data_IF_160916178853
#
_entry.id   IF_160916178853
#
_cell.length_a   1.000
_cell.length_b   1.000
_cell.length_c   1.000
_cell.angle_alpha   90.00
_cell.angle_beta   90.00
_cell.angle_gamma   90.00
#
_symmetry.space_group_name_H-M   'P 1'
#
loop_
_entity.id
_entity.type
_entity.pdbx_description
1 polymer ?
#
# COMPACT_ATOMS: atom_id res chain seq x y z
N UNK A 1 3.97 0.08 9.87
CA UNK A 1 4.10 1.45 9.13
C UNK A 1 2.43 1.60 8.89
N UNK A 2 1.98 2.95 9.21
CA UNK A 2 0.29 2.68 9.06
C UNK A 2 0.55 4.17 7.45
N UNK A 3 1.56 4.86 7.08
CA UNK A 3 1.47 5.69 5.72
C UNK A 3 2.61 5.33 4.58
N UNK A 4 1.94 4.61 3.89
CA UNK A 4 3.12 3.86 2.82
C UNK A 4 2.79 4.54 1.26
N UNK A 5 3.72 4.04 0.56
CA UNK A 5 3.58 4.73 -0.82
C UNK A 5 3.05 3.20 -1.49
N UNK A 6 2.50 3.22 -2.74
CA UNK A 6 2.54 2.05 -3.86
C UNK A 6 3.39 1.10 -3.89
N UNK A 7 3.33 0.54 -4.02
CA UNK A 7 4.88 -0.87 -4.34
C UNK A 7 5.99 -0.80 -3.28
N UNK A 8 5.12 0.09 -2.00
CA UNK A 8 6.08 -0.42 -1.20
C UNK A 8 5.94 -1.58 -0.07
N UNK A 9 7.68 -2.23 0.14
CA UNK A 9 6.95 -3.40 1.25
C UNK A 9 6.64 -3.35 2.08
N UNK A 10 5.88 -4.12 2.97
CA UNK A 10 5.58 -3.74 4.25
C UNK A 10 5.88 -5.52 5.03
N UNK A 11 5.78 -5.61 6.30
CA UNK A 11 5.91 -6.73 7.02
C UNK A 11 5.33 -6.68 8.61
N UNK A 12 4.54 -8.15 8.46
CA UNK A 12 3.53 -8.07 9.73
C UNK A 12 3.75 -9.68 9.94
N UNK A 13 3.51 -9.60 11.78
CA UNK A 13 3.98 -10.79 12.46
C UNK A 13 2.51 -11.07 13.18
N UNK A 14 2.43 -12.70 12.96
CA UNK A 14 0.91 -12.90 13.31
C UNK A 14 1.77 -13.88 14.37
N UNK A 15 1.69 -13.31 15.88
CA UNK A 15 1.62 -14.09 17.21
C UNK A 15 0.70 -15.16 17.62
N UNK A 16 0.78 -15.85 18.14
CA UNK A 16 -0.12 -17.36 18.73
C UNK A 16 0.80 -18.10 19.19
N UNK A 17 0.18 -18.89 19.85
CA UNK A 17 0.40 -20.16 20.49
C UNK A 17 0.20 -21.91 19.81
N UNK A 18 1.20 -22.55 19.88
CA UNK A 18 0.53 -24.03 19.68
C UNK A 18 -0.38 -24.49 20.37
N UNK A 19 -1.42 -25.07 19.79
CA UNK A 19 -2.71 -25.40 20.37
C UNK A 19 -2.27 -26.98 21.28
N UNK A 20 -3.10 -27.20 22.48
CA UNK A 20 -2.83 -28.63 22.88
C UNK A 20 -4.15 -28.88 22.71
N UNK A 21 -3.96 -30.66 22.44
CA UNK A 21 -5.04 -31.54 21.73
C UNK A 21 -5.46 -32.57 22.98
N UNK A 22 -6.41 -33.09 23.34
CA UNK A 22 -6.90 -33.54 23.97
C UNK A 22 -6.76 -35.20 23.82
N UNK A 23 -6.28 -36.09 24.40
CA UNK A 23 -6.22 -37.45 24.37
C UNK A 23 -7.46 -37.86 22.72
N UNK A 24 -7.31 -38.56 22.03
CA UNK A 24 -8.44 -39.19 21.28
C UNK A 24 -9.10 -38.25 20.41
N UNK A 25 -8.49 -37.01 20.42
CA UNK A 25 -9.05 -35.92 19.24
C UNK A 25 -8.86 -36.16 17.77
N UNK A 26 -9.53 -36.76 17.25
CA UNK A 26 -9.74 -36.42 15.93
C UNK A 26 -9.43 -35.68 15.10
N UNK A 27 -9.00 -35.22 13.82
CA UNK A 27 -8.57 -34.65 12.83
C UNK A 27 -8.16 -33.18 13.68
N UNK A 28 -7.28 -33.34 14.27
CA UNK A 28 -6.31 -31.78 14.90
C UNK A 28 -6.45 -31.18 13.88
N UNK A 29 -6.12 -30.15 13.57
CA UNK A 29 -6.07 -29.33 13.11
C UNK A 29 -6.08 -27.35 13.60
N UNK A 30 -4.75 -26.82 13.11
CA UNK A 30 -4.23 -25.83 13.33
C UNK A 30 -3.81 -25.01 12.32
N UNK A 31 -4.44 -23.76 11.49
CA UNK A 31 -4.30 -22.97 11.05
C UNK A 31 -4.17 -21.42 10.83
N UNK A 32 -3.75 -20.83 10.47
CA UNK A 32 -3.47 -18.96 10.53
C UNK A 32 -3.97 -18.81 9.36
N UNK A 33 -4.91 -17.75 9.54
CA UNK A 33 -5.40 -17.22 7.91
C UNK A 33 -5.01 -15.52 8.14
N UNK A 34 -4.66 -14.86 7.01
CA UNK A 34 -3.89 -13.58 6.82
C UNK A 34 -5.03 -13.31 5.62
N UNK A 35 -5.69 -12.13 5.45
CA UNK A 35 -6.88 -12.08 5.21
C UNK A 35 -6.31 -10.05 4.85
N UNK A 36 -5.62 -9.87 3.61
CA UNK A 36 -5.33 -8.25 3.75
C UNK A 36 -6.45 -7.80 2.33
N UNK A 37 -6.00 -6.36 2.50
CA UNK A 37 -6.78 -5.63 0.89
C UNK A 37 -5.97 -4.53 0.86
N UNK A 38 -5.79 -4.02 -0.38
CA UNK A 38 -5.37 -2.88 -1.01
C UNK A 38 -3.27 -3.55 -1.04
N UNK A 39 -3.08 -4.80 -0.75
CA UNK A 39 -1.60 -5.55 -1.19
C UNK A 39 -1.75 -6.79 -1.72
N UNK A 40 -0.41 -7.19 -1.97
CA UNK A 40 -0.58 -8.33 -2.42
C UNK A 40 0.86 -9.07 -1.84
N UNK A 41 0.68 -10.42 -0.81
CA UNK A 41 1.29 -11.41 -0.06
C UNK A 41 2.61 -11.73 -1.27
N UNK A 42 3.81 -11.56 -0.84
CA UNK A 42 4.92 -11.99 -1.39
C UNK A 42 5.44 -12.90 -0.75
N UNK A 43 5.83 -13.19 0.39
CA UNK A 43 6.52 -14.02 1.37
C UNK A 43 5.88 -14.31 2.58
N UNK A 44 6.39 -15.61 3.00
CA UNK A 44 5.62 -16.13 4.55
C UNK A 44 6.63 -16.78 5.03
N UNK A 45 6.87 -16.54 6.26
CA UNK A 45 7.87 -17.36 6.98
C UNK A 45 7.74 -17.98 8.40
N UNK A 46 7.40 -18.77 8.81
CA UNK A 46 6.98 -19.48 9.99
C UNK A 46 7.81 -20.17 10.97
N UNK A 47 7.91 -19.56 12.39
CA UNK A 47 8.17 -20.43 13.18
C UNK A 47 8.02 -20.56 13.92
N UNK A 48 8.12 -21.77 14.79
CA UNK A 48 7.99 -22.02 16.39
C UNK A 48 8.66 -22.28 17.43
N UNK A 49 8.60 -22.22 18.02
CA UNK A 49 9.71 -21.87 19.48
C UNK A 49 10.60 -21.14 19.03
N UNK A 50 10.66 -19.90 18.28
CA UNK A 50 11.91 -19.09 17.97
C UNK A 50 12.70 -19.32 16.35
N UNK A 51 12.54 -20.95 15.77
CA UNK A 51 12.97 -21.67 14.73
C UNK A 51 12.04 -21.53 14.19
N UNK A 52 12.60 -21.37 12.45
CA UNK A 52 11.81 -21.99 11.30
C UNK A 52 11.35 -22.96 10.87
N UNK A 53 10.56 -22.94 10.38
CA UNK A 53 9.70 -24.41 9.88
C UNK A 53 9.68 -24.57 8.35
N UNK A 54 9.82 -25.55 7.83
CA UNK A 54 9.87 -26.17 6.35
C UNK A 54 8.35 -26.03 6.03
N UNK A 55 8.52 -24.63 4.52
CA UNK A 55 7.12 -25.29 3.90
C UNK A 55 7.10 -26.99 2.99
N UNK A 56 5.68 -27.51 3.21
CA UNK A 56 5.17 -28.77 2.55
C UNK A 56 5.98 -29.55 4.10
N UNK A 57 6.51 -29.22 4.83
CA UNK A 57 7.29 -30.26 5.66
C UNK A 57 6.27 -30.33 7.03
N UNK A 58 6.59 -28.98 8.09
CA UNK A 58 5.39 -28.16 8.99
C UNK A 58 4.12 -28.13 8.61
N UNK A 59 4.46 -27.41 7.79
CA UNK A 59 2.85 -26.46 7.14
C UNK A 59 2.66 -26.39 5.36
N UNK A 60 1.43 -26.12 5.35
CA UNK A 60 1.46 -25.90 3.70
C UNK A 60 0.40 -24.66 3.75
N UNK A 61 -0.06 -24.06 2.50
CA UNK A 61 -0.20 -22.69 2.01
C UNK A 61 -1.10 -23.23 0.94
N UNK A 62 -2.61 -22.59 1.18
CA UNK A 62 -3.76 -23.01 0.17
C UNK A 62 -3.73 -22.16 -0.79
N UNK A 63 -2.60 -21.16 -1.19
CA UNK A 63 -2.46 -20.49 -2.54
C UNK A 63 -0.92 -20.31 -2.69
N UNK A 64 -0.91 -20.12 -3.65
CA UNK A 64 0.55 -19.90 -4.63
C UNK A 64 1.23 -18.27 -4.33
N UNK A 65 1.91 -17.91 -4.21
CA UNK A 65 2.74 -16.86 -3.87
C UNK A 65 2.88 -16.13 -5.05
N UNK A 66 3.20 -15.11 -5.68
CA UNK A 66 1.87 -14.01 -4.79
C UNK A 66 0.98 -14.02 -4.72
N UNK A 67 0.07 -13.61 -3.70
CA UNK A 67 -1.62 -13.46 -3.72
C UNK A 67 -1.92 -12.62 -3.19
N UNK A 68 -3.05 -12.08 -4.03
CA UNK A 68 -3.95 -10.82 -2.99
C UNK A 68 -5.10 -11.30 -2.57
N UNK A 69 -5.23 -12.69 -2.54
CA UNK A 69 -6.71 -13.23 -1.58
C UNK A 69 -6.03 -13.87 -0.68
N UNK A 70 -6.87 -14.12 0.81
CA UNK A 70 -6.77 -14.31 2.04
C UNK A 70 -5.80 -15.79 1.74
N UNK A 71 -4.88 -15.97 2.61
CA UNK A 71 -3.52 -17.08 2.46
C UNK A 71 -3.73 -17.70 4.04
N UNK A 72 -3.96 -19.20 4.01
CA UNK A 72 -3.87 -19.91 5.02
C UNK A 72 -3.04 -20.65 5.16
N UNK A 73 -2.24 -20.79 6.36
CA UNK A 73 -1.00 -21.37 6.69
C UNK A 73 -1.91 -22.17 7.51
N UNK A 74 -1.71 -23.81 6.98
CA UNK A 74 -1.89 -24.90 7.65
C UNK A 74 -0.89 -26.01 8.20
N UNK A 75 -0.81 -25.98 8.98
CA UNK A 75 0.06 -27.06 10.04
C UNK A 75 -0.44 -28.87 9.46
N UNK A 76 0.78 -29.44 9.24
CA UNK A 76 0.69 -30.69 8.52
C UNK A 76 0.57 -31.35 9.88
N UNK A 77 -0.65 -32.74 9.52
CA UNK A 77 -1.17 -33.71 10.66
C UNK A 77 0.18 -34.38 10.97
N UNK A 78 1.57 -34.74 10.68
CA UNK A 78 2.26 -35.10 11.02
C UNK A 78 3.40 -34.32 11.70
N UNK A 79 3.38 -32.88 11.52
CA UNK A 79 3.78 -31.95 12.37
C UNK A 79 2.96 -31.78 14.06
N UNK A 80 2.02 -31.82 13.79
CA UNK A 80 1.30 -31.84 15.29
C UNK A 80 1.54 -32.80 15.70
N UNK A 81 1.42 -34.07 14.99
CA UNK A 81 1.25 -35.05 16.06
C UNK A 81 0.63 -35.87 16.96
N UNK A 82 0.54 -36.84 17.41
CA UNK A 82 -0.23 -37.18 18.45
C UNK A 82 0.06 -36.95 20.65
N UNK A 83 1.38 -36.48 20.33
CA UNK A 83 2.03 -36.31 21.69
C UNK A 83 1.99 -35.24 22.19
N UNK A 84 1.42 -34.02 21.32
CA UNK A 84 1.73 -32.55 21.64
C UNK A 84 2.78 -32.14 22.15
N UNK A 85 3.69 -32.49 21.21
CA UNK A 85 5.36 -32.26 21.44
C UNK A 85 5.33 -30.62 21.61
N UNK A 86 4.51 -29.90 20.22
CA UNK A 86 4.47 -27.91 20.16
C UNK A 86 3.58 -27.19 20.98
N UNK A 87 2.73 -28.03 22.24
CA UNK A 87 1.78 -27.38 23.06
C UNK A 87 2.66 -26.48 23.39
N UNK A 88 1.91 -25.36 23.44
CA UNK A 88 2.35 -24.11 24.75
C UNK A 88 3.85 -23.48 23.91
N UNK A 89 4.23 -23.83 22.81
CA UNK A 89 5.01 -22.97 21.92
C UNK A 89 4.59 -22.01 21.51
N UNK A 90 6.00 -20.87 21.11
CA UNK A 90 5.51 -19.71 20.01
C UNK A 90 5.22 -19.95 18.63
N UNK A 91 4.17 -19.54 18.28
CA UNK A 91 3.95 -19.59 16.80
C UNK A 91 3.75 -18.32 16.30
N UNK A 92 5.13 -17.59 15.57
CA UNK A 92 4.92 -16.76 14.36
C UNK A 92 4.96 -16.71 12.86
N UNK A 93 4.01 -16.22 12.44
CA UNK A 93 4.26 -15.98 11.21
C UNK A 93 4.55 -14.67 9.99
N UNK A 94 5.39 -14.43 10.18
CA UNK A 94 5.98 -13.37 9.38
C UNK A 94 5.64 -12.97 8.05
N UNK A 95 4.95 -12.30 7.48
CA UNK A 95 4.07 -12.28 6.41
C UNK A 95 4.80 -11.12 5.09
N UNK A 96 5.28 -11.08 4.58
CA UNK A 96 5.66 -9.62 3.76
C UNK A 96 4.53 -9.84 2.13
N UNK A 97 4.37 -8.27 2.50
CA UNK A 97 3.41 -7.75 0.96
C UNK A 97 4.12 -7.07 0.69
N UNK A 98 3.34 -6.66 -0.47
CA UNK A 98 3.62 -5.39 -1.36
C UNK A 98 2.48 -4.29 -1.41
N UNK A 99 2.22 -3.11 -1.20
CA UNK A 99 1.49 -2.37 -1.37
C UNK A 99 0.75 -1.75 -2.78
N UNK A 100 -0.17 -2.31 -2.86
CA UNK A 100 -0.93 -2.65 -4.56
C UNK A 100 -2.03 -1.50 -4.56
N UNK A 101 -2.77 -1.18 -3.64
CA UNK A 101 -4.22 -0.51 -3.42
C UNK A 101 -3.57 1.38 -3.26
N UNK A 102 -4.10 2.19 -3.52
CA UNK A 102 -3.80 3.56 -4.22
C UNK A 102 -4.24 4.41 -2.72
N UNK A 103 -5.33 4.12 -1.82
CA UNK A 103 -5.85 4.50 -0.85
C UNK A 103 -5.24 4.08 0.36
N UNK A 104 -5.93 2.71 0.75
CA UNK A 104 -6.29 2.36 2.33
C UNK A 104 -5.38 0.64 1.77
N UNK A 105 -4.53 0.24 2.65
CA UNK A 105 -4.46 -1.00 2.82
C UNK A 105 -5.13 -1.57 4.22
N UNK A 106 -5.27 -3.05 4.37
CA UNK A 106 -6.20 -3.67 6.01
C UNK A 106 -4.93 -4.98 6.21
N UNK A 107 -4.89 -5.71 7.26
CA UNK A 107 -4.64 -6.76 7.79
C UNK A 107 -5.20 -7.29 8.80
N UNK A 108 -6.12 -8.47 8.17
CA UNK A 108 -6.67 -8.94 9.60
C UNK A 108 -5.93 -10.56 9.55
N UNK A 109 -5.50 -10.74 10.85
CA UNK A 109 -5.06 -11.90 10.64
C UNK A 109 -6.51 -13.09 12.09
N UNK A 110 -6.14 -14.44 11.63
CA UNK A 110 -7.17 -15.25 12.38
C UNK A 110 -6.44 -16.77 12.79
N UNK A 111 -6.88 -17.41 13.85
CA UNK A 111 -6.40 -18.75 13.92
C UNK A 111 -8.09 -19.60 13.82
N UNK A 112 -7.75 -21.07 14.09
CA UNK A 112 -8.87 -21.49 14.39
C UNK A 112 -8.50 -22.05 16.20
N UNK A 113 -8.20 -21.69 16.76
CA UNK A 113 -7.96 -21.99 17.68
C UNK A 113 -8.01 -21.03 18.84
N UNK A 114 -8.59 -19.16 18.60
CA UNK A 114 -8.36 -17.99 19.11
C UNK A 114 -10.05 -17.44 18.44
N UNK A 115 -10.81 -16.88 18.69
CA UNK A 115 -11.97 -15.88 18.68
C UNK A 115 -11.03 -14.74 18.43
N UNK A 116 -9.77 -14.30 18.69
CA UNK A 116 -9.24 -13.13 18.30
C UNK A 116 -8.96 -12.85 17.00
N UNK A 117 -9.02 -11.52 16.08
CA UNK A 117 -8.65 -11.32 14.97
C UNK A 117 -8.18 -9.84 14.72
N UNK A 118 -6.72 -9.79 15.24
CA UNK A 118 -5.94 -8.65 15.17
C UNK A 118 -5.52 -8.04 13.54
N UNK A 119 -6.46 -6.66 13.83
CA UNK A 119 -6.22 -6.24 12.65
C UNK A 119 -5.41 -4.73 12.32
N UNK A 120 -4.94 -4.55 11.55
CA UNK A 120 -4.08 -3.33 11.49
C UNK A 120 -4.68 -2.65 9.90
N UNK A 121 -4.03 -0.95 9.69
CA UNK A 121 -4.27 -0.27 9.03
C UNK A 121 -3.94 0.86 8.49
N UNK A 122 -3.51 0.73 7.13
CA UNK A 122 -2.54 2.04 6.44
C UNK A 122 -3.15 2.48 5.17
N UNK A 123 -2.68 3.68 5.07
CA UNK A 123 -2.91 4.70 4.06
C UNK A 123 -1.50 4.91 3.07
N UNK A 124 -2.23 5.36 1.90
CA UNK A 124 -0.65 6.23 0.95
C UNK A 124 -2.17 7.40 0.70
N UNK A 125 -1.28 8.47 0.48
CA UNK A 125 -1.78 9.99 0.38
C UNK A 125 -1.56 10.27 -1.46
N UNK A 126 -2.02 11.19 -1.35
CA UNK A 126 -2.24 11.77 -2.50
C UNK A 126 -1.89 13.54 -2.64
N UNK A 127 -1.79 14.60 -3.68
CA UNK A 127 -1.97 15.53 -3.93
C UNK A 127 -2.82 15.56 -5.41
N UNK A 128 -3.91 16.67 -4.72
CA UNK A 128 -4.75 16.87 -6.09
C UNK A 128 -4.28 18.96 -6.35
N UNK A 129 -4.06 19.12 -8.00
CA UNK A 129 -3.78 20.22 -8.04
C UNK A 129 -4.85 20.97 -9.00
N UNK A 130 -5.13 22.19 -8.26
CA UNK A 130 -6.61 22.39 -8.99
C UNK A 130 -6.12 23.97 -9.78
N UNK A 131 -6.27 23.79 -11.07
CA UNK A 131 -5.22 24.89 -12.18
C UNK A 131 -6.27 25.75 -12.00
N UNK A 132 -6.38 26.94 -11.93
CA UNK A 132 -7.57 28.14 -11.86
C UNK A 132 -6.40 29.71 -12.68
N UNK A 133 -7.36 30.32 -13.10
CA UNK A 133 -7.11 31.81 -13.42
C UNK A 133 -6.88 32.79 -11.78
N UNK A 134 -6.48 34.15 -12.40
CA UNK A 134 -6.36 34.62 -10.81
C UNK A 134 -7.85 34.85 -10.17
N UNK A 135 -9.05 34.70 -10.81
CA UNK A 135 -10.33 34.29 -10.40
C UNK A 135 -10.89 33.34 -9.31
N UNK A 136 -9.77 32.20 -9.97
CA UNK A 136 -10.18 31.15 -9.54
C UNK A 136 -11.11 30.36 -10.58
N UNK A 137 -11.23 30.73 -11.73
CA UNK A 137 -11.95 29.60 -12.73
C UNK A 137 -11.33 28.80 -12.90
N UNK A 138 -11.45 27.07 -13.64
CA UNK A 138 -10.86 26.07 -14.04
C UNK A 138 -10.64 26.27 -15.22
N UNK A 139 -9.30 25.90 -15.18
CA UNK A 139 -8.36 25.79 -16.05
C UNK A 139 -7.97 24.66 -17.05
N UNK A 140 -8.07 24.48 -18.42
CA UNK A 140 -7.61 23.18 -18.97
C UNK A 140 -6.80 22.94 -19.55
N UNK A 141 -5.86 21.92 -19.30
CA UNK A 141 -4.89 21.24 -20.31
C UNK A 141 -3.45 21.35 -19.57
N UNK A 142 -3.40 22.18 -18.31
CA UNK A 142 -1.80 22.62 -17.76
C UNK A 142 -1.33 21.11 -17.32
N UNK A 143 -0.41 21.00 -17.72
CA UNK A 143 0.92 20.04 -17.47
C UNK A 143 1.81 19.80 -15.94
N UNK A 144 1.82 18.77 -15.32
CA UNK A 144 2.80 18.64 -13.82
C UNK A 144 3.46 18.46 -14.05
N UNK A 145 4.53 18.33 -13.17
CA UNK A 145 5.93 16.65 -12.95
C UNK A 145 6.06 17.25 -11.37
N UNK A 146 5.90 16.39 -10.96
CA UNK A 146 6.00 15.97 -9.30
C UNK A 146 7.71 15.32 -8.91
N UNK A 147 7.98 16.21 -8.21
CA UNK A 147 9.20 15.92 -7.36
C UNK A 147 9.41 15.16 -5.91
N UNK A 148 10.09 14.13 -6.05
CA UNK A 148 10.15 13.62 -4.42
C UNK A 148 11.67 15.13 -4.00
N UNK A 149 11.68 14.37 -2.66
CA UNK A 149 12.40 15.41 -1.61
C UNK A 149 13.97 15.34 -2.17
N UNK A 150 14.28 14.27 -3.18
CA UNK A 150 15.60 14.28 -3.30
C UNK A 150 15.91 14.66 -4.91
N UNK A 151 14.86 15.21 -5.49
CA UNK A 151 15.09 16.15 -6.52
C UNK A 151 14.47 14.72 -8.11
N UNK A 152 14.15 13.79 -7.56
CA UNK A 152 13.40 13.18 -8.28
C UNK A 152 12.23 13.10 -8.95
N UNK A 153 12.35 13.22 -10.38
CA UNK A 153 10.71 13.20 -11.14
C UNK A 153 9.97 12.12 -10.99
N UNK A 154 9.24 11.88 -10.20
CA UNK A 154 8.37 10.66 -9.92
C UNK A 154 7.74 10.18 -11.51
N UNK A 155 7.26 8.94 -11.71
CA UNK A 155 6.41 8.21 -12.56
C UNK A 155 5.32 7.92 -11.68
N UNK A 156 3.87 8.36 -12.74
CA UNK A 156 2.96 7.44 -12.45
C UNK A 156 2.25 6.96 -13.99
N UNK A 157 1.49 6.04 -13.32
CA UNK A 157 0.18 5.47 -14.35
C UNK A 157 -0.88 5.68 -14.39
N UNK A 158 -1.41 6.85 -15.97
CA UNK A 158 -2.45 6.99 -16.10
C UNK A 158 -3.48 6.38 -16.03
N UNK A 159 -4.37 6.23 -14.74
CA UNK A 159 -5.82 5.49 -14.47
C UNK A 159 -7.30 6.11 -15.62
N UNK A 160 -7.29 7.79 -15.39
CA UNK A 160 -8.25 8.40 -16.15
C UNK A 160 -8.06 9.54 -16.35
N UNK A 161 -8.94 10.35 -17.30
CA UNK A 161 -8.01 12.04 -17.18
C UNK A 161 -8.38 12.73 -15.94
N UNK A 162 -6.90 13.16 -15.54
CA UNK A 162 -6.57 13.76 -14.85
C UNK A 162 -6.72 13.25 -13.19
N UNK A 163 -6.80 11.69 -13.31
CA UNK A 163 -5.98 10.83 -12.30
C UNK A 163 -4.92 9.80 -12.68
N UNK A 164 -3.92 10.22 -11.99
CA UNK A 164 -2.56 9.30 -11.93
C UNK A 164 -2.41 8.45 -10.53
N UNK A 165 -1.95 7.56 -10.93
CA UNK A 165 -1.29 6.80 -10.12
C UNK A 165 0.41 6.56 -9.61
N UNK A 166 1.12 6.58 -8.73
CA UNK A 166 2.40 5.95 -8.59
C UNK A 166 2.43 4.84 -9.22
N UNK A 167 3.62 4.94 -9.77
CA UNK A 167 4.11 3.73 -10.56
C UNK A 167 4.79 2.77 -9.54
N UNK A 168 4.69 1.30 -10.01
CA UNK A 168 4.91 0.17 -9.20
C UNK A 168 5.90 -0.26 -10.18
N UNK A 169 7.46 -1.28 -9.86
CA UNK A 169 8.09 -1.75 -10.56
C UNK A 169 7.22 -2.14 -11.75
N UNK A 170 6.10 -3.06 -11.23
CA UNK A 170 5.97 -4.22 -12.13
C UNK A 170 4.92 -3.64 -13.58
N UNK A 171 4.89 -1.99 -13.32
CA UNK A 171 4.04 -1.48 -14.44
C UNK A 171 4.70 -0.36 -14.91
N UNK A 172 5.94 -0.67 -15.48
CA UNK A 172 7.36 0.33 -16.33
C UNK A 172 6.88 0.27 -17.40
N UNK A 173 5.79 -0.37 -18.45
CA UNK A 173 5.64 -0.27 -20.08
C UNK A 173 4.72 1.15 -19.81
N UNK A 174 3.75 1.16 -18.98
CA UNK A 174 3.10 2.49 -18.64
C UNK A 174 3.08 3.71 -18.07
N UNK A 175 4.36 4.32 -17.64
CA UNK A 175 4.82 5.16 -17.08
C UNK A 175 5.03 6.67 -17.91
N UNK A 176 4.17 7.63 -16.98
CA UNK A 176 4.52 9.09 -17.33
C UNK A 176 5.14 10.04 -16.31
N UNK A 177 5.99 10.82 -16.73
CA UNK A 177 6.11 11.73 -15.68
C UNK A 177 5.18 12.92 -15.93
N UNK A 178 4.58 13.40 -16.78
CA UNK A 178 3.64 14.51 -17.19
C UNK A 178 2.48 13.86 -16.72
N UNK A 179 1.86 14.98 -15.79
CA UNK A 179 0.47 14.75 -15.38
C UNK A 179 -0.64 16.03 -16.00
N UNK A 180 -1.66 15.67 -16.41
CA UNK A 180 -2.51 16.03 -16.81
C UNK A 180 -3.54 17.06 -16.18
N UNK A 181 -3.91 18.35 -15.90
CA UNK A 181 -5.29 18.92 -15.21
C UNK A 181 -6.39 18.80 -16.35
N UNK A 182 -6.72 17.80 -17.33
CA UNK A 182 -7.12 17.85 -18.39
C UNK A 182 -8.76 18.54 -18.53
N UNK A 183 -9.20 18.78 -17.57
CA UNK A 183 -10.50 19.20 -16.80
C UNK A 183 -10.19 20.36 -15.99
N UNK A 184 -9.20 20.72 -15.86
CA UNK A 184 -8.39 21.95 -14.46
C UNK A 184 -8.26 20.93 -13.15
N UNK A 185 -8.50 20.20 -13.32
CA UNK A 185 -7.52 19.02 -11.97
C UNK A 185 -6.92 17.94 -12.44
N UNK A 186 -6.14 17.79 -11.41
CA UNK A 186 -5.06 16.54 -11.42
C UNK A 186 -4.98 15.82 -10.29
N UNK A 187 -5.76 14.79 -9.90
CA UNK A 187 -4.96 13.87 -8.60
C UNK A 187 -4.05 13.13 -8.61
N UNK A 188 -2.48 12.85 -8.17
CA UNK A 188 -1.98 12.01 -7.75
C UNK A 188 -1.70 11.21 -6.65
N UNK A 189 -2.32 10.18 -6.71
CA UNK A 189 -2.52 8.99 -5.96
C UNK A 189 -1.39 7.95 -5.34
N UNK A 190 -1.02 7.52 -4.10
CA UNK A 190 -0.22 6.27 -3.55
C UNK A 190 0.71 7.10 -3.18
N UNK A 191 1.02 8.32 -2.78
CA UNK A 191 2.33 8.73 -2.55
C UNK A 191 2.24 8.31 -0.74
N UNK A 192 3.82 8.31 -0.38
CA UNK A 192 4.00 8.19 0.68
C UNK A 192 4.61 9.17 1.43
N UNK A 193 4.55 9.01 2.85
CA UNK A 193 4.87 10.39 3.63
C UNK A 193 5.79 11.33 3.35
N UNK A 194 5.82 12.64 3.33
CA UNK A 194 7.23 13.83 2.46
C UNK A 194 6.96 14.47 2.13
N UNK A 195 7.96 15.25 1.61
CA UNK A 195 7.87 16.57 1.18
C UNK A 195 7.83 16.71 -0.69
N UNK A 196 6.79 17.04 -1.68
CA UNK A 196 6.78 16.78 -2.40
C UNK A 196 7.18 18.45 -3.16
N UNK A 197 7.77 18.59 -4.33
CA UNK A 197 8.19 19.74 -5.59
C UNK A 197 6.99 19.42 -6.68
N UNK A 198 6.48 20.21 -6.78
CA UNK A 198 5.08 20.33 -8.13
C UNK A 198 5.56 21.69 -9.02
N UNK A 199 6.32 20.94 -10.62
CA UNK A 199 6.24 22.24 -11.45
C UNK A 199 5.61 22.13 -12.51
N UNK A 200 5.08 22.89 -12.72
CA UNK A 200 3.97 23.39 -14.03
C UNK A 200 5.08 23.31 -15.27
N UNK A 201 4.88 22.06 -16.06
CA UNK A 201 5.66 22.36 -17.22
C UNK A 201 5.01 22.67 -18.75
N UNK A 202 3.61 23.17 -18.51
CA UNK A 202 3.25 23.45 -19.61
C UNK A 202 1.88 24.11 -18.81
N UNK A 203 1.45 25.50 -19.24
CA UNK A 203 0.12 26.40 -19.00
C UNK A 203 -0.75 26.05 -19.83
N UNK A 204 -1.85 26.42 -19.55
CA UNK A 204 -3.01 26.22 -20.26
C UNK A 204 -3.28 27.70 -21.48
N UNK A 205 -3.66 26.91 -22.34
CA UNK A 205 -3.10 27.76 -23.64
C UNK A 205 -3.84 29.26 -23.40
N UNK A 206 -2.83 30.08 -23.48
CA UNK A 206 -3.28 31.24 -23.13
C UNK A 206 -2.66 32.36 -21.72
N UNK A 207 -1.51 31.20 -21.10
CA UNK A 207 -1.62 31.73 -20.27
C UNK A 207 0.07 31.04 -19.64
N UNK A 208 0.51 32.21 -18.72
CA UNK A 208 2.12 31.90 -18.58
C UNK A 208 1.63 30.95 -17.19
N UNK A 209 3.30 29.79 -17.21
CA UNK A 209 3.51 29.04 -16.51
C UNK A 209 3.68 30.28 -14.75
N UNK A 210 3.07 29.28 -13.81
CA UNK A 210 3.56 29.42 -12.15
C UNK A 210 4.76 28.81 -12.04
N UNK A 211 6.29 29.61 -11.87
CA UNK A 211 7.27 29.30 -11.51
C UNK A 211 7.02 29.37 -9.82
N UNK A 212 6.38 30.00 -8.85
CA UNK A 212 5.92 30.34 -7.37
C UNK A 212 5.20 28.82 -6.84
N UNK A 213 4.74 27.59 -7.44
CA UNK A 213 4.16 26.69 -6.56
C UNK A 213 4.77 26.31 -5.29
N UNK A 214 4.09 26.66 -4.24
CA UNK A 214 4.62 26.12 -2.80
C UNK A 214 4.58 24.13 -2.70
N UNK A 215 6.12 24.00 -2.17
CA UNK A 215 5.94 22.67 -1.83
C UNK A 215 4.81 22.30 -1.10
N UNK A 216 4.66 20.51 -1.62
CA UNK A 216 3.30 19.95 -0.22
C UNK A 216 4.17 19.09 0.62
N UNK A 217 3.57 19.10 1.32
CA UNK A 217 4.32 17.81 2.97
C UNK A 217 3.02 16.88 2.74
N UNK A 218 3.18 15.82 2.72
CA UNK A 218 2.32 14.96 3.22
C UNK A 218 2.32 14.26 4.40
N UNK A 219 1.48 13.88 5.39
CA UNK A 219 2.14 13.11 6.85
C UNK A 219 1.02 12.30 6.94
N UNK A 220 1.33 11.52 7.93
CA UNK A 220 0.14 10.39 8.89
C UNK A 220 -0.57 10.89 9.06
N UNK A 221 -1.14 12.18 9.78
CA UNK A 221 -1.74 12.68 10.99
C UNK A 221 -3.26 12.94 10.74
N UNK A 222 -3.54 12.71 9.47
CA UNK A 222 -5.12 12.90 8.86
C UNK A 222 -5.29 12.82 7.56
N UNK A 223 -6.39 12.62 7.31
CA UNK A 223 -7.05 12.49 6.31
C UNK A 223 -6.64 13.36 5.16
N UNK A 224 -6.69 14.46 5.80
CA UNK A 224 -6.30 15.91 5.11
C UNK A 224 -4.91 16.34 4.97
N UNK A 225 -4.29 15.85 6.20
CA UNK A 225 -2.84 15.80 5.94
C UNK A 225 -1.94 15.05 4.74
N UNK A 226 -2.82 13.65 4.97
CA UNK A 226 -2.25 12.59 3.84
C UNK A 226 -2.77 13.10 2.55
N UNK A 227 -3.84 13.45 2.03
CA UNK A 227 -4.31 14.05 1.08
C UNK A 227 -5.09 15.37 0.83
N UNK A 228 -3.58 16.15 0.25
CA UNK A 228 -3.43 17.82 -0.35
C UNK A 228 -4.21 18.38 -1.30
N UNK A 229 -5.10 19.06 -1.01
CA UNK A 229 -5.62 20.09 -1.92
C UNK A 229 -4.82 21.20 -2.31
N UNK A 230 -4.27 21.25 -3.31
CA UNK A 230 -3.20 22.83 -3.89
C UNK A 230 -4.13 23.59 -4.98
N UNK A 231 -4.37 24.73 -4.93
CA UNK A 231 -4.27 25.68 -5.97
C UNK A 231 -3.12 26.36 -6.90
N UNK A 232 -3.35 26.27 -7.67
CA UNK A 232 -2.23 26.79 -8.48
C UNK A 232 -2.74 27.51 -9.61
N UNK A 233 -2.37 29.28 -9.12
CA UNK A 233 -2.92 30.05 -10.50
C UNK A 233 -1.99 30.69 -11.31
N UNK A 234 -2.74 30.28 -12.83
CA UNK A 234 -1.96 31.20 -13.46
C UNK A 234 -2.06 32.36 -14.15
N UNK A 235 -1.10 33.23 -14.70
CA UNK A 235 -1.72 34.60 -14.76
C UNK A 235 -2.02 34.65 -16.75
N UNK A 236 -2.43 35.32 -17.24
CA UNK A 236 -2.69 35.39 -18.27
C UNK A 236 -1.79 36.09 -19.13
N UNK A 237 -1.66 35.41 -20.52
CA UNK A 237 -0.40 36.17 -21.36
C UNK A 237 -1.11 38.08 -21.77
N UNK A 238 0.07 38.17 -21.60
CA UNK A 238 -0.10 39.63 -22.29
C UNK A 238 -0.37 40.60 -20.51
N UNK A 239 -0.34 40.00 -19.36
CA UNK A 239 -0.71 40.88 -18.51
C UNK A 239 -0.04 41.03 -17.12
#
# INVERSE_FOLDING_TARGET
QSFVKNGEEVKFNIDTTFPSYEKGTENKTFTITDKSTGMKITGIKVLVNGTEVTLNEAYTLDKELPTSDALTVKFTDEYIGDKNIHAGQSVRVEVTATITNDEKYTNEASTNNSSDKPKVEGWSGSITINKTDLDGNALKGAIFQIKDKDGNVLKFVKESDGVYTLLTDEQKTAATTDVEATDGSVKVKGLGAGTYTIVETKAPQGYQINPNIPTVTLTKDSAETRNVTLPVKDTKLGE
#
